data_IF_353906809812
#
_entry.id   IF_353906809812
#
_cell.length_a   1.000
_cell.length_b   1.000
_cell.length_c   1.000
_cell.angle_alpha   90.00
_cell.angle_beta   90.00
_cell.angle_gamma   90.00
#
_symmetry.space_group_name_H-M   'P 1'
#
loop_
_entity.id
_entity.type
_entity.pdbx_description
1 polymer ?
#
# COMPACT_ATOMS: atom_id res chain seq x y z
N UNK A 1 -8.17 -1.01 -19.22
CA UNK A 1 -8.33 -1.46 -20.80
C UNK A 1 -8.39 -2.79 -20.78
N UNK A 2 -10.13 -3.38 -21.14
CA UNK A 2 -10.16 -4.58 -21.20
C UNK A 2 -9.40 -6.05 -21.75
N UNK A 3 -8.52 -6.56 -20.40
CA UNK A 3 -7.29 -7.91 -21.06
C UNK A 3 -8.26 -8.29 -22.06
N UNK A 4 -9.52 -8.87 -22.55
CA UNK A 4 -10.03 -10.15 -23.47
C UNK A 4 -9.65 -9.37 -25.01
N UNK A 5 -9.49 -8.16 -24.93
CA UNK A 5 -9.94 -6.97 -26.17
C UNK A 5 -8.62 -6.80 -27.20
N UNK A 6 -7.40 -7.17 -25.97
CA UNK A 6 -6.22 -6.67 -26.73
C UNK A 6 -5.87 -7.57 -28.28
N UNK A 7 -5.45 -6.68 -28.68
CA UNK A 7 -5.04 -7.24 -30.47
C UNK A 7 -4.09 -8.44 -30.08
N UNK A 8 -4.68 -9.29 -31.01
CA UNK A 8 -3.34 -10.44 -31.41
C UNK A 8 -1.99 -9.93 -31.44
N UNK A 9 -1.50 -8.74 -32.26
CA UNK A 9 -0.53 -8.65 -32.41
C UNK A 9 0.47 -7.86 -31.26
N UNK A 10 0.15 -8.01 -29.92
CA UNK A 10 0.51 -7.74 -28.70
C UNK A 10 1.04 -9.03 -28.08
N UNK A 11 2.12 -9.20 -27.57
CA UNK A 11 2.35 -10.21 -27.06
C UNK A 11 2.41 -9.85 -25.22
N UNK A 12 2.23 -8.46 -25.06
CA UNK A 12 2.44 -8.42 -23.93
C UNK A 12 1.40 -6.98 -23.81
N UNK A 13 0.52 -6.89 -22.28
CA UNK A 13 -0.40 -5.74 -22.23
C UNK A 13 0.16 -4.62 -22.05
N UNK A 14 1.69 -4.15 -21.73
CA UNK A 14 1.99 -2.93 -21.50
C UNK A 14 2.76 -2.09 -22.63
N UNK A 15 2.93 -3.48 -23.73
CA UNK A 15 3.05 -2.66 -25.01
C UNK A 15 1.83 -2.31 -25.87
N UNK A 16 0.93 -2.97 -25.99
CA UNK A 16 -0.72 -2.60 -26.09
C UNK A 16 -0.87 -1.16 -25.58
N UNK A 17 -0.74 -0.87 -23.61
CA UNK A 17 -0.69 0.32 -23.22
C UNK A 17 0.28 1.48 -23.44
N UNK A 18 1.55 0.83 -23.91
CA UNK A 18 2.17 2.14 -24.57
C UNK A 18 1.99 3.07 -26.20
N UNK A 19 1.66 1.61 -27.01
CA UNK A 19 1.34 1.69 -28.01
C UNK A 19 -0.05 2.66 -28.16
N UNK A 20 -1.32 2.83 -27.62
CA UNK A 20 -2.32 2.85 -27.55
C UNK A 20 -2.37 4.55 -26.92
N UNK A 21 -1.13 4.89 -25.94
CA UNK A 21 -0.87 6.00 -25.37
C UNK A 21 -0.15 6.85 -26.49
N UNK A 22 0.97 6.49 -27.26
CA UNK A 22 1.66 7.20 -27.65
C UNK A 22 0.39 7.66 -29.26
N UNK A 23 -0.77 6.63 -29.81
CA UNK A 23 -1.59 7.16 -30.62
C UNK A 23 -2.15 8.21 -30.57
N UNK A 24 -2.05 8.97 -28.85
CA UNK A 24 -2.82 9.88 -28.76
C UNK A 24 -2.13 11.53 -28.20
N UNK A 25 -0.84 10.87 -27.50
CA UNK A 25 -0.03 11.81 -27.08
C UNK A 25 1.62 11.33 -27.66
N UNK A 26 2.58 12.30 -28.18
CA UNK A 26 3.39 11.96 -28.13
C UNK A 26 4.48 12.29 -26.87
N UNK A 27 3.81 13.15 -25.72
CA UNK A 27 4.49 13.39 -24.53
C UNK A 27 5.08 12.42 -23.33
N UNK A 28 3.64 11.94 -23.69
CA UNK A 28 2.92 10.99 -22.48
C UNK A 28 3.77 10.05 -22.06
N UNK A 29 3.66 8.89 -21.03
CA UNK A 29 4.74 8.04 -20.35
C UNK A 29 3.75 7.54 -19.54
N UNK A 30 3.55 5.90 -19.50
CA UNK A 30 3.39 5.51 -18.68
C UNK A 30 3.81 5.76 -16.81
N UNK A 31 2.93 5.76 -16.10
CA UNK A 31 3.22 5.78 -14.92
C UNK A 31 3.17 4.56 -14.40
N UNK A 32 2.23 4.17 -13.93
CA UNK A 32 1.75 2.18 -14.26
C UNK A 32 1.20 1.43 -14.83
N UNK A 33 1.23 0.10 -14.69
CA UNK A 33 0.44 -0.34 -15.35
C UNK A 33 -0.14 -1.46 -14.54
N UNK A 34 -1.18 -1.60 -14.13
CA UNK A 34 -2.38 -2.74 -13.36
C UNK A 34 -2.33 -3.90 -14.15
N UNK A 35 -2.32 -4.86 -13.77
CA UNK A 35 -2.73 -6.37 -14.48
C UNK A 35 -3.21 -7.50 -13.48
N UNK A 36 -3.28 -7.10 -12.23
CA UNK A 36 -3.97 -8.38 -11.27
C UNK A 36 -5.10 -7.56 -10.25
N UNK A 37 -5.48 -6.50 -9.98
CA UNK A 37 -6.53 -6.06 -8.94
C UNK A 37 -7.34 -5.86 -10.04
N UNK A 38 -6.58 -4.74 -11.48
CA UNK A 38 -7.72 -4.30 -12.25
C UNK A 38 -6.70 -4.46 -14.03
N UNK A 39 -7.19 -4.25 -14.87
CA UNK A 39 -6.40 -4.19 -16.58
C UNK A 39 -6.41 -2.69 -16.58
N UNK A 40 -5.29 -1.82 -16.67
CA UNK A 40 -5.06 -0.57 -16.93
C UNK A 40 -3.87 -0.20 -17.10
N UNK A 41 -3.85 1.09 -16.85
CA UNK A 41 -2.39 2.58 -16.63
C UNK A 41 -2.99 3.42 -16.10
N UNK A 42 -1.76 4.35 -15.65
CA UNK A 42 -2.05 5.30 -15.11
C UNK A 42 -1.07 6.56 -16.05
N UNK A 43 -1.29 7.54 -16.11
CA UNK A 43 -0.86 8.80 -17.26
C UNK A 43 -1.38 10.14 -17.01
N UNK A 44 -0.20 10.72 -17.70
CA UNK A 44 -0.60 12.44 -17.39
C UNK A 44 -0.78 12.56 -18.76
N UNK A 45 -1.97 13.55 -19.01
CA UNK A 45 -2.64 13.95 -20.34
C UNK A 45 -3.28 14.67 -20.23
N UNK A 46 -3.54 15.97 -21.09
CA UNK A 46 -4.04 16.80 -21.40
C UNK A 46 -5.55 16.30 -21.00
N UNK A 47 -7.01 17.24 -21.10
CA UNK A 47 -8.07 16.84 -21.48
C UNK A 47 -8.64 16.30 -22.45
N UNK A 48 -7.78 16.95 -24.14
CA UNK A 48 -8.16 16.55 -25.11
C UNK A 48 -7.04 15.26 -25.38
N UNK A 49 -6.41 15.11 -25.01
CA UNK A 49 -5.84 13.66 -24.91
C UNK A 49 -6.66 12.49 -24.13
N UNK A 50 -6.88 12.60 -23.51
CA UNK A 50 -7.88 12.39 -22.61
C UNK A 50 -9.12 11.15 -23.39
N UNK A 51 -10.19 12.44 -24.00
CA UNK A 51 -11.13 12.37 -24.65
C UNK A 51 -10.48 11.85 -25.66
N UNK A 52 -9.60 11.74 -26.54
CA UNK A 52 -9.14 11.17 -28.03
C UNK A 52 -9.28 9.32 -27.37
N UNK A 53 -8.48 9.17 -25.93
CA UNK A 53 -8.55 7.89 -25.19
C UNK A 53 -9.18 7.48 -25.14
N UNK A 54 -10.05 8.19 -24.76
CA UNK A 54 -11.74 7.08 -24.28
C UNK A 54 -12.32 6.56 -26.16
N UNK A 55 -11.47 7.43 -26.94
CA UNK A 55 -12.58 6.48 -27.99
C UNK A 55 -11.44 5.75 -28.76
N UNK A 56 -10.67 5.08 -28.04
CA UNK A 56 -9.68 3.53 -28.75
C UNK A 56 -10.07 2.54 -28.23
N UNK A 57 -10.61 1.36 -29.20
CA UNK A 57 -11.23 0.01 -28.47
C UNK A 57 -10.35 -0.52 -27.19
N UNK A 58 -10.68 -0.95 -26.59
CA UNK A 58 -10.59 -1.74 -25.02
C UNK A 58 -10.58 -0.84 -24.20
N UNK A 59 -10.65 0.67 -24.64
CA UNK A 59 -10.86 1.69 -23.54
C UNK A 59 -12.19 1.46 -22.82
N UNK A 60 -12.19 0.86 -21.57
CA UNK A 60 -13.72 0.97 -21.16
C UNK A 60 -13.97 2.37 -20.40
N UNK A 61 -13.65 2.92 -19.70
CA UNK A 61 -13.63 4.00 -18.84
C UNK A 61 -11.80 4.73 -18.51
N UNK A 62 -12.21 5.96 -18.90
CA UNK A 62 -10.86 7.15 -18.02
C UNK A 62 -10.88 7.53 -17.09
N UNK A 63 -10.48 7.34 -15.99
CA UNK A 63 -11.02 8.36 -14.73
C UNK A 63 -9.24 9.43 -14.22
N UNK A 64 -10.49 10.81 -14.03
CA UNK A 64 -9.38 11.58 -13.10
C UNK A 64 -8.55 11.08 -11.92
N UNK A 65 -7.05 11.78 -11.83
CA UNK A 65 -6.69 11.55 -10.52
C UNK A 65 -7.61 12.18 -9.49
N UNK A 66 -7.36 11.29 -8.32
CA UNK A 66 -8.14 11.53 -7.11
C UNK A 66 -6.88 11.62 -6.36
N UNK A 67 -7.04 13.04 -5.15
CA UNK A 67 -6.25 13.20 -4.00
C UNK A 67 -6.99 12.85 -3.07
N UNK A 68 -6.77 11.79 -1.76
CA UNK A 68 -7.54 11.17 -0.47
C UNK A 68 -6.68 11.77 0.53
N UNK A 69 -7.15 12.19 1.43
CA UNK A 69 -7.10 12.49 2.29
C UNK A 69 -6.90 11.60 4.05
N UNK A 70 -5.95 11.09 4.84
CA UNK A 70 -6.16 10.78 5.71
C UNK A 70 -6.96 10.52 6.80
N UNK A 71 -7.77 9.49 7.41
CA UNK A 71 -8.79 9.60 8.02
C UNK A 71 -8.47 8.17 9.28
N UNK A 72 -8.35 9.12 10.21
CA UNK A 72 -8.79 8.34 11.54
C UNK A 72 -9.02 8.87 12.64
N UNK A 73 -10.61 8.67 13.28
CA UNK A 73 -11.18 9.77 14.29
C UNK A 73 -11.91 8.70 14.87
N UNK A 74 -11.57 7.20 14.57
CA UNK A 74 -12.33 6.57 16.05
C UNK A 74 -12.62 4.81 15.61
N UNK A 75 -11.79 4.22 15.61
CA UNK A 75 -11.64 2.66 15.22
C UNK A 75 -12.33 1.61 15.85
N UNK A 76 -12.46 1.76 17.28
CA UNK A 76 -12.58 0.59 17.93
C UNK A 76 -14.29 0.70 17.93
N UNK A 77 -14.81 2.12 17.83
CA UNK A 77 -16.36 2.03 18.60
C UNK A 77 -16.99 2.74 17.27
N UNK A 78 -16.40 2.14 15.86
CA UNK A 78 -16.92 2.67 14.59
C UNK A 78 -17.01 1.16 14.45
N UNK A 79 -16.28 -0.03 14.87
CA UNK A 79 -16.28 -1.62 14.89
C UNK A 79 -17.16 -2.09 15.55
N UNK A 80 -17.91 -1.48 16.90
CA UNK A 80 -18.55 -2.05 17.74
C UNK A 80 -18.01 -2.60 18.71
N UNK A 81 -16.52 -2.60 18.88
CA UNK A 81 -15.98 -3.56 19.61
C UNK A 81 -15.58 -2.39 21.09
N UNK A 82 -16.73 -2.92 21.85
CA UNK A 82 -16.58 -2.28 23.00
C UNK A 82 -16.04 -3.67 24.07
N UNK A 83 -15.87 -3.07 25.39
CA UNK A 83 -15.02 -3.81 26.52
C UNK A 83 -16.27 -5.30 26.76
N UNK A 84 -17.50 -5.30 25.76
CA UNK A 84 -18.41 -6.66 26.00
C UNK A 84 -18.31 -7.72 25.12
N UNK A 85 -17.12 -7.22 23.84
CA UNK A 85 -16.94 -8.32 22.64
C UNK A 85 -15.59 -8.69 22.42
N UNK A 86 -14.72 -7.80 23.35
CA UNK A 86 -12.94 -8.30 23.28
C UNK A 86 -12.81 -9.87 22.97
N UNK A 87 -13.78 -11.06 23.42
CA UNK A 87 -14.15 -12.59 23.16
C UNK A 87 -13.88 -13.01 21.67
N UNK A 88 -14.21 -11.89 20.95
CA UNK A 88 -15.16 -11.95 19.46
C UNK A 88 -13.86 -12.72 18.44
N UNK A 89 -12.72 -12.42 18.64
CA UNK A 89 -11.56 -13.23 18.49
C UNK A 89 -10.83 -14.77 18.90
N UNK A 90 -10.94 -15.61 18.59
CA UNK A 90 -10.63 -17.00 19.55
C UNK A 90 -9.23 -16.76 19.05
N UNK A 91 -8.47 -17.14 20.05
CA UNK A 91 -6.73 -17.51 19.98
C UNK A 91 -6.91 -18.92 18.69
N UNK A 92 -6.92 -19.04 17.57
CA UNK A 92 -6.34 -19.66 16.52
C UNK A 92 -4.77 -19.65 16.65
N UNK A 93 -4.63 -21.05 17.28
CA UNK A 93 -3.47 -21.31 17.17
C UNK A 93 -2.43 -21.22 16.03
N UNK A 94 -3.15 -20.33 14.65
CA UNK A 94 -2.76 -20.53 13.40
C UNK A 94 -2.39 -18.86 12.68
N UNK A 95 -2.85 -17.93 13.82
CA UNK A 95 -3.10 -16.31 12.93
C UNK A 95 -1.81 -16.30 12.46
N UNK A 96 -0.76 -16.49 12.92
CA UNK A 96 0.63 -16.12 12.27
C UNK A 96 0.69 -16.16 10.49
N UNK A 97 0.30 -16.74 9.89
CA UNK A 97 0.38 -16.55 8.59
C UNK A 97 -0.41 -15.78 7.99
N UNK A 98 -1.72 -15.00 8.33
CA UNK A 98 -1.87 -14.09 8.46
C UNK A 98 -1.43 -12.66 7.81
N UNK A 99 -1.16 -12.16 6.67
CA UNK A 99 -0.66 -11.00 6.73
C UNK A 99 -1.73 -9.87 6.58
N UNK A 100 -1.61 -8.79 7.09
CA UNK A 100 -2.17 -7.66 7.28
C UNK A 100 -1.69 -6.72 6.00
N UNK A 101 -2.02 -6.33 5.50
CA UNK A 101 -1.68 -5.36 4.16
C UNK A 101 -2.41 -3.88 4.50
N UNK A 102 -1.17 -2.75 5.19
CA UNK A 102 -1.45 -1.68 4.96
C UNK A 102 -1.70 -0.56 4.20
N UNK A 103 -1.90 0.14 3.18
CA UNK A 103 -1.51 1.42 2.50
C UNK A 103 -1.99 2.85 3.27
N UNK A 104 -0.91 3.21 3.32
CA UNK A 104 -0.84 4.65 4.54
C UNK A 104 0.03 5.48 4.12
N UNK A 105 0.89 5.82 5.44
CA UNK A 105 2.56 6.99 5.17
C UNK A 105 3.37 6.02 5.19
N UNK A 106 2.92 4.66 5.10
CA UNK A 106 4.57 3.86 5.40
C UNK A 106 4.51 3.62 7.26
N UNK A 107 5.72 3.01 7.21
CA UNK A 107 6.17 2.22 8.52
C UNK A 107 7.16 3.29 9.59
N UNK A 108 7.43 3.28 10.87
CA UNK A 108 8.40 3.12 11.48
C UNK A 108 8.79 1.78 11.86
N UNK A 109 9.84 0.97 11.22
CA UNK A 109 10.16 0.00 11.72
C UNK A 109 11.04 -0.72 12.91
N UNK A 110 11.59 0.96 13.36
CA UNK A 110 12.45 0.41 14.56
C UNK A 110 11.57 0.60 16.19
N UNK A 111 10.23 0.58 15.80
CA UNK A 111 9.24 0.80 16.94
C UNK A 111 8.63 -0.60 17.41
N UNK A 112 8.95 -1.17 18.62
CA UNK A 112 8.96 -1.98 19.46
C UNK A 112 6.92 -2.84 18.49
N UNK A 113 6.10 -2.16 18.61
CA UNK A 113 4.99 -2.87 18.06
C UNK A 113 5.62 -3.73 16.51
N UNK A 114 6.81 -3.60 16.03
CA UNK A 114 6.69 -4.00 14.56
C UNK A 114 8.17 -5.48 15.33
N UNK A 115 8.32 -5.67 16.62
CA UNK A 115 9.10 -7.02 16.91
C UNK A 115 8.38 -8.26 16.23
N UNK A 116 9.65 -8.70 15.98
CA UNK A 116 9.19 -10.35 15.74
C UNK A 116 9.39 -11.37 16.37
N UNK A 117 9.87 -11.26 17.83
CA UNK A 117 9.58 -12.34 18.69
C UNK A 117 8.65 -13.35 19.04
N UNK A 118 8.97 -14.51 19.17
CA UNK A 118 8.05 -15.43 19.03
C UNK A 118 7.13 -16.06 17.56
N UNK A 119 7.89 -15.18 16.38
CA UNK A 119 7.21 -15.47 14.90
C UNK A 119 8.36 -16.30 14.35
N UNK A 120 7.43 -17.67 13.86
CA UNK A 120 8.36 -18.52 13.03
C UNK A 120 8.82 -17.49 11.83
N UNK A 121 9.29 -19.13 10.85
CA UNK A 121 9.64 -18.53 9.62
C UNK A 121 8.20 -17.89 8.89
N UNK A 122 8.47 -16.81 7.53
CA UNK A 122 8.02 -16.51 6.81
C UNK A 122 7.02 -17.35 6.28
N UNK A 123 5.74 -17.18 5.82
CA UNK A 123 5.34 -18.47 4.63
C UNK A 123 5.78 -18.07 3.35
N UNK A 124 6.15 -19.56 3.24
CA UNK A 124 7.06 -19.47 1.22
C UNK A 124 5.90 -19.01 0.21
N UNK A 125 4.63 -18.81 0.35
CA UNK A 125 3.62 -18.34 -0.48
C UNK A 125 3.58 -16.75 -0.19
N UNK A 126 4.56 -16.11 0.87
CA UNK A 126 4.86 -14.76 0.54
C UNK A 126 5.27 -14.60 -0.86
N UNK A 127 5.30 -13.54 -1.16
CA UNK A 127 6.22 -13.29 -2.77
C UNK A 127 6.87 -11.42 -2.60
N UNK A 128 5.78 -10.58 -1.34
CA UNK A 128 6.40 -9.63 -1.14
C UNK A 128 7.98 -9.18 -0.54
N UNK A 129 8.80 -8.22 -0.81
CA UNK A 129 10.06 -7.68 -0.19
C UNK A 129 9.64 -6.08 0.18
N UNK A 130 11.26 -6.20 1.01
CA UNK A 130 11.55 -4.68 1.35
C UNK A 130 12.24 -3.79 0.72
N UNK A 131 11.62 -2.50 0.35
CA UNK A 131 12.08 -1.73 -0.64
C UNK A 131 13.13 -0.89 -0.07
N UNK A 132 14.24 -0.90 -0.63
CA UNK A 132 15.12 0.09 -0.19
C UNK A 132 14.85 1.41 -0.63
N UNK A 133 15.42 2.28 0.33
CA UNK A 133 15.23 4.23 0.00
C UNK A 133 15.80 4.79 0.97
N UNK A 134 15.29 6.06 0.91
CA UNK A 134 16.09 7.12 1.84
C UNK A 134 15.86 6.68 3.24
N UNK A 135 16.60 6.73 4.40
CA UNK A 135 16.65 6.42 5.46
C UNK A 135 15.77 4.52 5.78
N UNK A 136 15.79 4.05 4.59
CA UNK A 136 15.08 2.64 4.83
C UNK A 136 15.88 1.48 4.27
N UNK A 137 16.32 0.33 4.35
CA UNK A 137 17.69 -0.44 4.29
C UNK A 137 16.51 -1.65 4.54
N UNK A 138 16.50 -2.45 3.05
CA UNK A 138 15.78 -3.75 3.41
C UNK A 138 16.26 -5.12 4.81
N UNK A 139 16.96 -4.88 5.12
CA UNK A 139 17.37 -5.28 6.32
C UNK A 139 16.44 -4.62 7.29
N UNK A 140 15.64 -3.68 7.25
CA UNK A 140 14.44 -2.95 8.64
C UNK A 140 13.27 -4.15 8.59
N UNK A 141 13.07 -4.82 7.25
CA UNK A 141 12.19 -6.21 7.36
C UNK A 141 12.36 -6.98 8.14
N UNK A 142 11.84 -8.12 9.15
CA UNK A 142 11.82 -8.89 9.80
C UNK A 142 10.67 -9.85 9.96
N UNK A 143 10.46 -10.59 11.06
CA UNK A 143 9.74 -11.97 10.39
C UNK A 143 7.78 -11.02 10.97
N UNK A 144 8.20 -10.24 11.70
CA UNK A 144 6.98 -9.51 11.55
C UNK A 144 6.23 -8.24 10.43
N UNK A 145 7.89 -7.57 10.09
CA UNK A 145 7.28 -6.91 9.16
C UNK A 145 7.76 -6.95 8.14
N UNK A 146 7.06 -7.82 6.97
CA UNK A 146 7.02 -8.90 6.28
C UNK A 146 7.86 -8.07 4.78
N UNK A 147 6.89 -7.00 4.62
CA UNK A 147 6.93 -6.08 3.50
C UNK A 147 7.05 -4.67 3.43
N UNK A 148 7.82 -4.27 2.86
CA UNK A 148 7.98 -2.32 2.65
C UNK A 148 7.85 -1.90 1.45
N UNK A 149 7.30 -1.12 0.95
CA UNK A 149 7.20 -0.74 -0.47
C UNK A 149 6.60 0.94 -0.58
N UNK A 150 7.10 1.60 -1.64
CA UNK A 150 6.26 2.68 -1.50
C UNK A 150 5.88 3.54 -3.10
N UNK A 151 5.15 3.96 -3.37
CA UNK A 151 4.40 4.44 -4.26
C UNK A 151 4.12 5.79 -4.79
N UNK A 152 5.35 6.35 -5.25
CA UNK A 152 5.27 8.25 -5.50
C UNK A 152 5.16 8.60 -6.93
N UNK A 153 4.57 7.47 -7.88
CA UNK A 153 5.25 7.78 -9.67
C UNK A 153 3.49 9.41 -9.74
N UNK A 154 2.61 9.04 -8.76
CA UNK A 154 1.04 9.45 -9.55
C UNK A 154 1.60 11.23 -8.27
N UNK A 155 1.55 11.20 -7.16
CA UNK A 155 2.32 11.52 -6.71
C UNK A 155 3.57 12.99 -7.01
N UNK A 156 4.66 12.14 -8.20
CA UNK A 156 5.31 13.27 -8.29
C UNK A 156 5.04 14.20 -10.05
N UNK A 157 4.39 13.08 -10.14
CA UNK A 157 3.48 13.69 -11.98
C UNK A 157 2.59 14.84 -11.43
N UNK A 158 2.20 14.89 -10.08
CA UNK A 158 1.12 16.06 -9.55
C UNK A 158 1.68 17.34 -8.68
N UNK A 159 2.06 16.54 -8.41
CA UNK A 159 3.19 17.42 -7.09
C UNK A 159 4.34 18.00 -7.07
N UNK A 160 5.21 17.52 -7.93
CA UNK A 160 6.50 17.31 -8.39
C UNK A 160 7.76 16.33 -7.39
N UNK A 161 8.65 16.48 -7.77
CA UNK A 161 9.54 15.51 -6.73
C UNK A 161 9.16 15.74 -4.94
N UNK A 162 9.47 13.96 -4.71
CA UNK A 162 9.22 13.83 -3.03
C UNK A 162 10.51 14.95 -2.53
N UNK A 163 9.73 15.66 -1.57
CA UNK A 163 10.83 17.37 -1.16
C UNK A 163 11.63 16.16 0.18
N UNK A 164 12.33 15.40 0.18
CA UNK A 164 13.49 14.48 0.62
C UNK A 164 14.45 14.99 2.16
N UNK A 165 14.00 16.76 2.09
CA UNK A 165 14.45 17.60 3.25
C UNK A 165 13.13 17.61 4.73
N UNK A 166 12.18 16.80 4.03
CA UNK A 166 10.55 16.53 4.99
C UNK A 166 10.64 15.44 5.17
N UNK A 167 10.47 14.48 3.84
CA UNK A 167 9.78 13.35 3.79
C UNK A 167 10.39 12.23 2.75
N UNK A 168 11.47 11.00 3.52
CA UNK A 168 11.77 10.05 3.13
C UNK A 168 11.04 9.33 2.06
N UNK A 169 11.93 9.40 0.37
CA UNK A 169 11.37 8.62 -0.71
C UNK A 169 12.17 7.64 -0.48
N UNK A 170 10.84 6.52 0.64
CA UNK A 170 10.80 5.45 0.95
C UNK A 170 9.82 4.26 1.96
N UNK A 171 9.78 3.62 2.01
CA UNK A 171 8.52 3.16 2.98
C UNK A 171 8.53 3.15 3.90
N UNK A 172 9.71 4.21 4.74
CA UNK A 172 9.66 4.75 6.38
C UNK A 172 8.62 5.90 6.23
N UNK A 173 7.69 5.97 7.46
CA UNK A 173 7.02 7.15 7.98
C UNK A 173 7.49 8.03 8.30
N UNK A 174 7.34 9.32 8.43
CA UNK A 174 8.07 10.29 8.58
C UNK A 174 6.48 11.52 9.17
N UNK A 175 5.30 10.61 9.02
CA UNK A 175 4.21 11.19 9.17
C UNK A 175 3.92 10.65 10.75
N UNK A 176 3.68 9.49 10.58
CA UNK A 176 3.11 8.84 12.22
C UNK A 176 2.10 8.00 11.80
N UNK A 177 1.04 8.39 10.93
CA UNK A 177 -0.38 7.61 10.79
C UNK A 177 -0.26 6.34 10.33
N UNK A 178 0.71 5.85 9.49
CA UNK A 178 0.89 4.63 8.87
C UNK A 178 1.15 3.37 10.23
N UNK A 179 2.50 3.96 10.73
CA UNK A 179 2.88 3.25 11.65
C UNK A 179 1.76 3.11 12.95
N UNK A 180 1.05 3.80 12.96
CA UNK A 180 -0.20 3.90 14.59
C UNK A 180 -1.68 2.97 13.37
N UNK A 181 -1.90 2.90 12.46
CA UNK A 181 -2.53 2.03 11.75
C UNK A 181 -2.31 0.96 11.90
N UNK A 182 -1.25 0.34 11.37
CA UNK A 182 -0.68 -0.55 11.16
C UNK A 182 -0.05 -1.39 12.95
N UNK A 183 0.20 -0.66 13.91
CA UNK A 183 -0.16 -1.07 15.20
C UNK A 183 -1.18 -1.83 15.77
N UNK A 184 -1.95 -0.69 15.45
CA UNK A 184 -3.31 -0.98 15.99
C UNK A 184 -4.14 -1.93 15.36
N UNK A 185 -3.65 -2.50 14.30
CA UNK A 185 -4.71 -3.76 13.30
C UNK A 185 -3.64 -5.06 13.69
N UNK A 186 -2.09 -4.45 13.66
CA UNK A 186 -1.49 -6.06 14.03
C UNK A 186 -0.31 -5.94 14.77
N UNK A 187 -0.07 -4.80 15.79
CA UNK A 187 1.01 -4.26 16.28
C UNK A 187 1.69 -5.94 17.30
N UNK A 188 2.86 -6.38 17.64
CA UNK A 188 3.06 -6.73 18.67
C UNK A 188 2.94 -6.67 20.02
N UNK A 189 3.19 -6.81 20.88
CA UNK A 189 2.55 -6.73 22.25
C UNK A 189 3.61 -5.97 22.46
N UNK A 190 3.79 -4.66 23.74
CA UNK A 190 4.61 -3.75 23.70
C UNK A 190 3.97 -3.57 25.41
N UNK A 191 5.06 -4.18 26.32
CA UNK A 191 4.70 -3.55 28.17
C UNK A 191 5.19 -2.24 28.30
N UNK A 192 4.37 -1.87 28.81
CA UNK A 192 4.89 -0.67 29.43
C UNK A 192 5.17 0.80 28.21
N UNK A 193 3.91 0.45 27.71
CA UNK A 193 3.58 1.62 26.81
C UNK A 193 2.65 2.90 27.52
N UNK A 194 3.33 4.41 26.93
CA UNK A 194 2.17 4.99 27.53
C UNK A 194 2.84 6.38 27.12
N UNK A 195 2.17 7.33 26.95
CA UNK A 195 2.08 8.76 26.28
C UNK A 195 2.07 9.42 27.27
N UNK A 196 3.32 9.85 27.59
CA UNK A 196 3.39 11.02 29.01
C UNK A 196 2.61 10.36 30.24
N UNK A 197 2.86 9.40 30.69
CA UNK A 197 2.44 8.29 31.52
C UNK A 197 0.47 8.51 31.32
N UNK A 198 0.06 8.99 30.67
CA UNK A 198 -1.45 8.64 30.07
C UNK A 198 -1.36 7.14 29.17
N UNK A 199 -2.12 6.44 29.60
CA UNK A 199 -2.96 4.84 29.06
C UNK A 199 -1.94 3.78 28.94
N UNK A 200 -1.19 3.90 30.36
CA UNK A 200 -0.73 2.97 30.99
C UNK A 200 -0.68 1.92 30.49
N UNK A 201 -0.26 1.05 29.84
CA UNK A 201 -0.34 -0.60 29.78
C UNK A 201 0.34 -1.61 28.84
N UNK A 202 0.10 -2.43 28.49
CA UNK A 202 0.45 -3.30 27.08
C UNK A 202 -0.61 -2.89 25.86
N UNK A 203 0.42 -2.28 25.04
CA UNK A 203 0.45 -1.70 24.22
C UNK A 203 0.14 -2.93 23.07
N UNK A 204 -1.07 -3.16 22.16
CA UNK A 204 -1.00 -4.45 21.44
C UNK A 204 -2.14 -4.07 19.99
N UNK A 205 -1.63 -4.80 19.08
CA UNK A 205 -2.62 -5.19 17.96
C UNK A 205 -3.71 -5.87 17.82
N UNK A 206 -4.65 -5.60 17.50
CA UNK A 206 -5.85 -6.44 17.62
C UNK A 206 -5.75 -8.01 17.25
N UNK A 207 -4.96 -8.31 15.68
CA UNK A 207 -4.10 -9.10 15.47
C UNK A 207 -2.68 -9.83 16.16
N UNK A 208 -2.29 -9.78 17.54
CA UNK A 208 -0.92 -9.36 17.32
C UNK A 208 0.03 -10.24 16.97
N UNK A 209 -0.19 -11.73 16.80
CA UNK A 209 0.36 -12.91 15.80
C UNK A 209 0.50 -12.76 14.15
N UNK A 210 -0.53 -11.71 13.08
CA UNK A 210 -0.46 -11.45 12.17
C UNK A 210 0.42 -10.82 11.87
N UNK A 211 1.35 -11.12 10.16
CA UNK A 211 2.08 -10.20 9.79
C UNK A 211 1.86 -8.85 9.35
N UNK A 212 3.22 -8.15 8.91
CA UNK A 212 2.52 -6.76 8.27
C UNK A 212 2.91 -6.56 6.99
N UNK A 213 2.37 -6.05 6.03
CA UNK A 213 3.44 -5.71 4.95
C UNK A 213 2.67 -4.25 4.82
N UNK A 214 3.62 -3.41 4.38
CA UNK A 214 3.05 -1.62 4.15
C UNK A 214 3.73 -1.45 2.54
N UNK A 215 2.47 -0.66 2.43
CA UNK A 215 2.10 0.15 0.97
C UNK A 215 2.13 1.85 0.94
N UNK A 216 3.19 2.15 0.97
CA UNK A 216 3.12 3.94 1.01
C UNK A 216 2.58 4.23 -0.11
N UNK A 217 1.41 5.08 0.31
CA UNK A 217 1.02 5.95 -0.79
C UNK A 217 0.19 6.84 -0.62
N UNK A 218 0.72 7.53 0.40
CA UNK A 218 -0.20 8.86 0.85
C UNK A 218 1.77 9.68 1.32
N UNK A 219 1.99 10.88 1.07
CA UNK A 219 2.93 11.79 0.76
C UNK A 219 2.23 12.70 1.51
N UNK A 220 3.29 13.82 1.59
CA UNK A 220 2.70 15.33 2.13
C UNK A 220 1.85 15.63 0.66
N UNK A 221 0.84 16.09 1.59
CA UNK A 221 -0.33 16.83 0.47
C UNK A 221 -1.60 15.32 0.27
N UNK A 222 -1.42 14.25 0.17
CA UNK A 222 -2.34 13.06 0.14
C UNK A 222 -1.94 12.39 -0.32
N UNK A 223 -2.72 11.16 -0.49
CA UNK A 223 -2.94 9.97 -1.33
C UNK A 223 -3.41 10.12 -2.34
N UNK A 224 -2.38 9.33 -3.64
CA UNK A 224 -2.90 9.67 -5.17
C UNK A 224 -3.73 8.33 -5.12
N UNK A 225 -5.05 8.50 -6.37
CA UNK A 225 -5.78 7.50 -7.06
C UNK A 225 -4.51 6.49 -7.75
N UNK A 226 -3.86 6.78 -8.28
CA UNK A 226 -2.96 6.16 -8.93
C UNK A 226 -1.79 5.40 -8.48
N UNK A 227 -1.53 6.03 -6.90
CA UNK A 227 0.01 5.46 -6.42
C UNK A 227 -0.99 3.90 -5.86
N UNK A 228 -2.46 4.54 -5.10
CA UNK A 228 -2.96 3.60 -4.29
C UNK A 228 -3.76 2.47 -5.16
N UNK A 229 -4.34 2.47 -6.64
CA UNK A 229 -4.48 1.72 -7.21
C UNK A 229 -2.78 0.55 -7.67
N UNK A 230 -1.75 1.24 -7.62
CA UNK A 230 -0.77 0.28 -8.34
C UNK A 230 -0.33 -0.20 -6.48
N UNK A 231 -0.48 -0.02 -5.41
CA UNK A 231 -0.19 -0.21 -3.84
C UNK A 231 -1.41 -1.62 -3.93
N UNK A 232 -2.29 -1.39 -4.74
CA UNK A 232 -3.28 -2.71 -4.56
C UNK A 232 -3.20 -3.62 -5.03
N UNK A 233 -3.00 -3.15 -6.42
CA UNK A 233 -2.40 -4.66 -7.71
C UNK A 233 -1.28 -5.15 -7.46
N UNK A 234 -0.11 -4.42 -6.83
CA UNK A 234 0.79 -5.13 -5.85
C UNK A 234 0.78 -6.25 -5.06
N UNK A 235 0.04 -5.31 -4.16
CA UNK A 235 -0.76 -6.39 -2.76
C UNK A 235 -1.13 -7.46 -3.53
N UNK A 236 -1.79 -7.52 -4.65
CA UNK A 236 -2.85 -8.71 -4.52
C UNK A 236 -1.70 -9.76 -5.33
N UNK A 237 -0.39 -8.99 -6.28
CA UNK A 237 0.72 -9.70 -6.51
C UNK A 237 1.63 -10.61 -5.61
N UNK A 238 1.87 -9.82 -4.12
CA UNK A 238 2.41 -10.27 -3.42
C UNK A 238 2.22 -11.43 -2.80
N UNK A 239 1.17 -12.31 -2.90
CA UNK A 239 0.49 -13.30 -2.47
C UNK A 239 0.39 -14.32 -3.22
N UNK A 240 0.88 -15.80 -3.53
CA UNK A 240 0.38 -16.91 -4.24
C UNK A 240 -0.80 -17.69 -3.74
N UNK A 241 -2.11 -17.66 -4.37
CA UNK A 241 -2.83 -18.75 -4.00
C UNK A 241 -3.84 -17.96 -2.25
N UNK A 242 -4.34 -17.08 -2.65
CA UNK A 242 -5.78 -16.87 -1.83
C UNK A 242 -6.51 -15.57 -2.39
N UNK A 243 -7.27 -15.77 -3.50
CA UNK A 243 -8.50 -14.86 -3.02
C UNK A 243 -9.72 -15.21 -2.12
#
# INVERSE_FOLDING_TARGET
>A
MAQSQMPSGFDLHSLWYDSSLRSVSQSAQLLYTYANAIHGFSTRLTPEEADSLMTLPGVISVLPEHRYELHTTRTPLFLGLDVHNADLFPETGSSSDVVVRVLDTGVWPESKSFSDVGLGPVASTWRGGCEAGTNFTASLCNRKLIGARFFARGYEATMGPVDESKESRSPRDDDGHGTHTSSTAAGSVVEGASLLGFASGAARGMARRARVAVYKVCWEGGCFSSDILAAIDKAVDDIVGLL
#
